data_IF_554224949267
#
_entry.id   IF_554224949267
#
_cell.length_a   1.000
_cell.length_b   1.000
_cell.length_c   1.000
_cell.angle_alpha   90.00
_cell.angle_beta   90.00
_cell.angle_gamma   90.00
#
_symmetry.space_group_name_H-M   'P 1'
#
loop_
_entity.id
_entity.type
_entity.pdbx_description
1 polymer ?
#
# COMPACT_ATOMS: atom_id res chain seq x y z
N UNK A 1 -1.47 -19.12 9.20
CA UNK A 1 -0.32 -18.02 7.99
C UNK A 1 0.91 -17.93 8.51
N UNK A 2 1.64 -18.70 7.11
CA UNK A 2 3.22 -18.72 8.00
C UNK A 2 3.60 -17.20 7.88
N UNK A 3 4.56 -17.00 8.99
CA UNK A 3 5.25 -15.92 9.56
C UNK A 3 5.51 -14.65 8.24
N UNK A 4 6.38 -15.36 7.48
CA UNK A 4 6.58 -14.91 6.18
C UNK A 4 5.90 -14.04 4.91
N UNK A 5 4.93 -14.67 5.15
CA UNK A 5 3.27 -13.58 4.03
C UNK A 5 3.12 -12.77 4.98
N UNK A 6 3.13 -12.35 6.12
CA UNK A 6 2.12 -11.41 7.11
C UNK A 6 3.48 -9.78 6.23
N UNK A 7 2.49 -9.14 6.11
CA UNK A 7 3.12 -7.89 5.44
C UNK A 7 3.86 -6.86 6.33
N UNK A 8 5.13 -6.57 5.91
CA UNK A 8 5.71 -5.88 6.92
C UNK A 8 5.03 -4.51 6.98
N UNK A 9 4.81 -3.70 5.84
CA UNK A 9 3.82 -2.25 5.94
C UNK A 9 2.52 -2.86 5.21
N UNK A 10 1.65 -1.95 5.26
CA UNK A 10 0.41 -1.74 5.00
C UNK A 10 -0.19 -0.20 5.28
N UNK A 11 -0.61 -0.12 4.17
CA UNK A 11 -0.98 1.67 3.62
C UNK A 11 -2.38 1.31 3.32
N UNK A 12 -3.22 2.02 3.64
CA UNK A 12 -4.79 2.55 3.80
C UNK A 12 -4.67 3.72 2.66
N UNK A 13 -5.52 3.31 1.93
CA UNK A 13 -5.84 4.58 0.56
C UNK A 13 -7.60 4.52 0.29
N UNK A 14 -8.12 5.32 0.22
CA UNK A 14 -9.40 5.69 -0.18
C UNK A 14 -9.86 5.17 -1.27
N UNK A 15 -9.30 4.99 -2.50
CA UNK A 15 -9.36 4.59 -3.48
C UNK A 15 -8.08 3.37 -4.12
N UNK A 16 -8.11 2.19 -4.94
CA UNK A 16 -7.38 2.16 -5.18
C UNK A 16 -7.24 2.46 -7.45
N UNK A 17 -5.58 2.27 -7.59
CA UNK A 17 -5.90 2.86 -8.66
C UNK A 17 -6.67 1.82 -9.70
N UNK A 18 -7.72 2.08 -10.44
CA UNK A 18 -8.66 0.74 -11.16
C UNK A 18 -8.95 1.59 -12.67
N UNK A 19 -8.82 0.27 -13.80
CA UNK A 19 -9.30 0.92 -15.10
C UNK A 19 -10.56 1.62 -15.41
N UNK A 20 -11.19 1.52 -16.58
CA UNK A 20 -12.44 2.45 -17.32
C UNK A 20 -13.18 1.09 -16.49
N UNK A 21 -13.01 0.03 -16.78
CA UNK A 21 -13.68 -1.60 -16.48
C UNK A 21 -13.51 -1.77 -15.02
N UNK A 22 -12.93 -1.24 -14.17
CA UNK A 22 -13.27 -1.39 -12.94
C UNK A 22 -11.78 -2.36 -12.40
N UNK A 23 -11.35 -2.60 -12.89
CA UNK A 23 -10.13 -4.07 -12.87
C UNK A 23 -8.78 -3.22 -12.01
N UNK A 24 -7.84 -3.82 -11.41
CA UNK A 24 -7.26 -3.05 -10.51
C UNK A 24 -5.86 -2.97 -11.46
N UNK A 25 -5.13 -2.02 -11.41
CA UNK A 25 -4.22 -1.93 -12.13
C UNK A 25 -2.81 -2.56 -11.36
N UNK A 26 -2.47 -3.66 -11.14
CA UNK A 26 -1.43 -4.28 -10.93
C UNK A 26 0.23 -3.61 -11.08
N UNK A 27 0.62 -2.82 -11.56
CA UNK A 27 1.48 -2.08 -12.12
C UNK A 27 1.29 -0.94 -11.75
N UNK A 28 0.86 -0.26 -11.90
CA UNK A 28 0.82 0.97 -10.75
C UNK A 28 0.96 0.88 -9.45
N UNK A 29 -0.06 0.37 -8.84
CA UNK A 29 0.47 -0.89 -7.68
C UNK A 29 2.20 -1.03 -6.70
N UNK A 30 2.68 -1.73 -8.21
CA UNK A 30 4.11 -2.43 -7.99
C UNK A 30 4.86 -0.83 -7.87
N UNK A 31 4.39 -0.34 -8.91
CA UNK A 31 5.34 0.97 -8.70
C UNK A 31 5.24 2.02 -7.76
N UNK A 32 4.09 2.46 -7.17
CA UNK A 32 4.02 2.92 -5.80
C UNK A 32 4.55 2.13 -4.73
N UNK A 33 4.71 0.57 -4.58
CA UNK A 33 5.18 -0.09 -3.61
C UNK A 33 7.12 0.02 -3.71
N UNK A 34 7.43 0.39 -5.22
CA UNK A 34 8.94 0.16 -5.48
C UNK A 34 9.16 1.90 -4.86
N UNK A 35 8.88 2.57 -5.23
CA UNK A 35 8.19 4.37 -4.80
C UNK A 35 8.71 4.53 -3.35
N UNK A 36 8.20 3.76 -2.36
CA UNK A 36 8.14 4.15 -0.98
C UNK A 36 9.25 3.18 -0.53
N UNK A 37 9.96 2.13 -1.31
CA UNK A 37 11.32 1.93 -0.53
C UNK A 37 11.15 0.91 0.18
N UNK A 38 12.02 0.20 0.75
CA UNK A 38 12.05 -1.18 1.60
C UNK A 38 11.51 -0.67 3.22
N UNK A 39 10.75 -2.14 3.86
CA UNK A 39 10.21 -1.48 5.18
C UNK A 39 11.25 -1.33 6.51
N UNK A 40 10.80 -0.09 7.00
CA UNK A 40 11.26 1.10 7.48
C UNK A 40 11.28 -0.23 9.08
N UNK A 41 12.42 -0.33 9.93
CA UNK A 41 12.08 -1.42 10.87
C UNK A 41 11.32 -1.03 11.97
N UNK A 42 11.46 0.39 12.14
CA UNK A 42 10.73 0.89 12.97
C UNK A 42 9.29 1.14 12.09
N UNK A 43 8.35 -0.03 13.01
CA UNK A 43 6.76 0.61 12.51
C UNK A 43 5.79 1.76 12.68
N UNK A 44 6.48 2.38 11.86
CA UNK A 44 5.35 4.21 12.11
C UNK A 44 4.23 3.64 11.53
N UNK A 45 3.08 3.89 12.59
CA UNK A 45 1.48 3.79 12.19
C UNK A 45 1.56 5.49 12.22
N UNK A 46 1.36 5.70 10.86
CA UNK A 46 1.22 7.14 10.45
C UNK A 46 -0.10 7.34 10.30
N UNK A 47 -1.36 7.16 11.35
CA UNK A 47 -2.54 7.66 10.92
C UNK A 47 -2.67 9.45 10.31
N UNK A 48 -2.08 9.26 9.18
CA UNK A 48 -2.78 10.79 8.51
C UNK A 48 -4.33 10.56 8.69
N UNK A 49 -5.05 11.49 9.59
CA UNK A 49 -6.12 11.95 9.02
C UNK A 49 -6.39 12.89 8.00
N UNK A 50 -6.07 12.74 6.52
CA UNK A 50 -6.66 13.42 5.60
C UNK A 50 -8.37 14.01 6.54
N UNK A 51 -7.88 15.22 6.41
CA UNK A 51 -9.25 15.97 6.80
C UNK A 51 -10.40 15.91 5.72
N UNK A 52 -11.50 16.07 6.35
CA UNK A 52 -12.49 16.58 5.26
C UNK A 52 -12.06 17.09 3.72
#
# INVERSE_FOLDING_TARGET
MPLYMVPKTVVFRAELPKTSTGKIQKYVLRNLANEMGPPNRGGTITTTTSEM
#
